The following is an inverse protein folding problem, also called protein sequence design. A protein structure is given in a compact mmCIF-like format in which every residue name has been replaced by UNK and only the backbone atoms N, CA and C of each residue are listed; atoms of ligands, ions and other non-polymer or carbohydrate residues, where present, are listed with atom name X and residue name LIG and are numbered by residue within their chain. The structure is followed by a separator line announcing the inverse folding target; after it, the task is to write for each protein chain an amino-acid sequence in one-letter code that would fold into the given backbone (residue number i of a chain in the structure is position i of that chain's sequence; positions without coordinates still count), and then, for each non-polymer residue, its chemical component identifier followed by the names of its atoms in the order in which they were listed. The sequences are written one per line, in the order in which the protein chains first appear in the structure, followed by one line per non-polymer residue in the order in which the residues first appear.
data_IF_258868771555
#
_entry.id   IF_258868771555
#
_cell.length_a   1.000
_cell.length_b   1.000
_cell.length_c   1.000
_cell.angle_alpha   90.00
_cell.angle_beta   90.00
_cell.angle_gamma   90.00
#
_symmetry.space_group_name_H-M   'P 1'
#
loop_
_entity.id
_entity.type
_entity.pdbx_description
1 polymer ?
#
# COMPACT_ATOMS: atom_id res chain seq x y z
N UNK A 1 -19.89 -4.32 -9.83
CA UNK A 1 -18.75 -3.00 -10.22
C UNK A 1 -17.74 -3.67 -11.41
N UNK A 2 -17.63 -3.17 -12.74
CA UNK A 2 -17.05 -4.17 -13.83
C UNK A 2 -15.27 -3.45 -13.33
N UNK A 3 -14.52 -3.91 -12.83
CA UNK A 3 -13.51 -4.03 -12.60
C UNK A 3 -13.10 -4.86 -14.25
N UNK A 4 -12.64 -3.76 -15.20
CA UNK A 4 -12.42 -4.39 -16.68
C UNK A 4 -11.21 -5.12 -16.29
N UNK A 5 -11.04 -6.20 -16.41
CA UNK A 5 -9.85 -6.65 -16.00
C UNK A 5 -8.44 -6.01 -16.28
N UNK A 6 -8.05 -5.91 -15.51
CA UNK A 6 -6.34 -4.79 -16.01
C UNK A 6 -5.51 -5.87 -16.30
N UNK A 7 -5.15 -5.77 -17.57
CA UNK A 7 -3.92 -6.69 -18.02
C UNK A 7 -2.43 -6.17 -16.85
N UNK A 8 -2.09 -7.81 -17.06
CA UNK A 8 -0.47 -7.54 -15.75
C UNK A 8 -0.10 -6.39 -16.25
N UNK A 9 0.41 -6.32 -17.59
CA UNK A 9 1.19 -5.11 -18.50
C UNK A 9 0.60 -3.43 -17.58
N UNK A 10 -0.75 -3.16 -17.77
CA UNK A 10 -1.04 -2.00 -17.42
C UNK A 10 -1.11 -1.70 -15.44
N UNK A 11 -0.72 -2.89 -14.82
CA UNK A 11 -0.86 -2.99 -13.21
C UNK A 11 0.79 -2.84 -13.01
N UNK A 12 1.33 -3.34 -14.10
CA UNK A 12 2.92 -3.31 -13.73
C UNK A 12 3.69 -1.56 -14.26
N UNK A 13 2.58 -1.45 -15.18
CA UNK A 13 2.89 0.47 -15.65
C UNK A 13 2.82 1.15 -14.70
N UNK A 14 1.30 0.89 -14.12
CA UNK A 14 1.02 1.51 -12.88
C UNK A 14 2.07 1.79 -11.52
N UNK A 15 2.35 0.49 -11.87
CA UNK A 15 3.55 0.47 -10.45
C UNK A 15 5.05 0.98 -10.90
N UNK A 16 5.28 1.03 -11.90
CA UNK A 16 6.34 2.02 -12.13
C UNK A 16 6.17 3.34 -11.86
N UNK A 17 4.86 3.75 -12.65
CA UNK A 17 4.72 5.39 -12.29
C UNK A 17 4.65 5.90 -10.19
N UNK A 18 3.92 4.69 -9.32
CA UNK A 18 3.85 5.00 -8.77
C UNK A 18 5.34 5.09 -7.90
N UNK A 19 6.01 3.80 -8.08
CA UNK A 19 7.48 3.84 -7.41
C UNK A 19 8.01 5.46 -7.62
N UNK A 20 8.24 5.51 -8.98
CA UNK A 20 8.78 7.17 -9.58
C UNK A 20 8.05 8.07 -8.25
N UNK A 21 6.51 8.40 -8.63
CA UNK A 21 6.39 9.03 -7.52
C UNK A 21 6.24 9.04 -6.14
N UNK A 22 7.18 8.09 -5.70
CA UNK A 22 7.73 8.07 -3.94
C UNK A 22 6.25 7.34 -3.15
N UNK A 23 5.18 6.66 -4.15
CA UNK A 23 3.92 5.88 -3.63
C UNK A 23 4.45 4.78 -3.82
N UNK A 24 5.52 4.36 -2.74
CA UNK A 24 6.03 3.35 -2.24
C UNK A 24 4.99 1.72 -2.00
N UNK A 25 4.17 2.09 -1.31
CA UNK A 25 3.30 1.18 -0.81
C UNK A 25 2.26 0.76 -2.11
N UNK A 26 1.72 1.65 -2.84
CA UNK A 26 0.69 1.56 -3.80
C UNK A 26 2.14 0.77 -4.41
N UNK A 27 2.95 1.33 -5.43
CA UNK A 27 4.19 -0.04 -6.39
C UNK A 27 4.41 -1.13 -5.62
N UNK A 28 4.02 -1.22 -4.67
CA UNK A 28 5.17 -2.58 -3.71
C UNK A 28 3.73 -3.71 -3.95
N UNK A 29 2.64 -3.38 -3.59
CA UNK A 29 0.88 -4.14 -4.17
C UNK A 29 0.65 -4.03 -5.89
N UNK A 30 1.00 -3.04 -6.26
CA UNK A 30 0.78 -3.42 -7.65
C UNK A 30 1.81 -4.13 -8.58
N UNK A 31 3.16 -4.27 -8.16
CA UNK A 31 4.38 -5.04 -8.55
C UNK A 31 3.77 -6.36 -8.22
N UNK A 32 3.84 -6.84 -6.95
CA UNK A 32 3.35 -8.36 -6.39
C UNK A 32 1.66 -8.73 -7.51
N UNK A 33 1.03 -7.56 -7.44
CA UNK A 33 -0.35 -7.91 -8.26
C UNK A 33 -0.25 -8.36 -9.59
N UNK A 34 0.69 -7.97 -10.30
CA UNK A 34 1.29 -7.67 -11.97
C UNK A 34 1.72 -8.85 -11.83
N UNK A 35 3.27 -8.85 -10.78
CA UNK A 35 4.04 -10.34 -11.20
C UNK A 35 3.05 -11.65 -10.94
N UNK A 36 2.46 -11.53 -10.02
CA UNK A 36 1.44 -12.58 -9.81
C UNK A 36 0.43 -13.15 -11.54
N UNK A 37 -0.20 -12.22 -12.01
CA UNK A 37 -1.01 -12.32 -13.08
C UNK A 37 -0.15 -12.53 -14.08
N UNK A 38 1.01 -12.16 -14.31
CA UNK A 38 2.01 -12.32 -15.71
C UNK A 38 2.42 -13.52 -14.97
N UNK A 39 2.67 -14.63 -14.36
CA UNK A 39 3.64 -15.54 -13.79
C UNK A 39 2.12 -17.11 -14.33
N UNK A 40 1.12 -16.67 -13.64
CA UNK A 40 0.09 -16.99 -14.00
C UNK A 40 -0.02 -16.96 -15.39
N UNK A 41 -0.07 -15.71 -16.40
CA UNK A 41 -0.39 -16.20 -17.89
C UNK A 41 1.17 -16.98 -18.53
N UNK A 42 2.25 -17.24 -17.81
CA UNK A 42 3.46 -17.24 -18.03
C UNK A 42 3.67 -19.14 -18.06
N UNK A 43 2.64 -19.54 -17.35
CA UNK A 43 2.17 -20.88 -16.92
C UNK A 43 1.35 -21.44 -18.08
N UNK A 44 0.71 -20.81 -19.02
CA UNK A 44 -0.35 -20.83 -20.26
C UNK A 44 0.54 -21.06 -21.24
N UNK A 45 1.86 -20.38 -21.49
CA UNK A 45 2.34 -20.20 -22.34
C UNK A 45 2.89 -21.34 -23.02
N UNK A 46 3.09 -21.97 -24.42
CA UNK A 46 3.31 -23.37 -25.32
C UNK A 46 5.03 -23.12 -25.38
N UNK A 47 5.34 -21.61 -26.18
CA UNK A 47 6.25 -21.26 -26.48
C UNK A 47 7.56 -21.03 -25.73
N UNK A 48 8.24 -22.28 -25.58
CA UNK A 48 9.57 -21.82 -24.63
C UNK A 48 10.37 -20.42 -24.63
N UNK A 49 10.96 -19.63 -25.88
CA UNK A 49 11.61 -18.55 -26.22
C UNK A 49 10.39 -17.76 -25.71
N UNK A 50 9.63 -17.37 -25.89
CA UNK A 50 8.45 -16.46 -25.31
C UNK A 50 8.63 -16.36 -23.48
N UNK A 51 8.24 -17.98 -23.21
CA UNK A 51 8.31 -18.23 -21.85
C UNK A 51 9.71 -17.34 -20.95
N UNK A 52 11.12 -17.60 -21.77
CA UNK A 52 12.20 -17.42 -21.54
C UNK A 52 12.19 -15.54 -21.21
N UNK A 53 11.64 -15.00 -22.17
CA UNK A 53 11.84 -13.44 -22.27
C UNK A 53 10.72 -13.37 -21.16
N UNK A 54 10.19 -13.89 -20.94
CA UNK A 54 8.56 -13.32 -19.95
C UNK A 54 9.30 -13.36 -18.54
N UNK A 55 10.42 -14.44 -17.81
CA UNK A 55 10.46 -15.17 -17.00
C UNK A 55 12.04 -13.88 -16.72
N UNK A 56 12.82 -13.42 -17.61
CA UNK A 56 13.53 -12.01 -17.36
C UNK A 56 13.14 -10.77 -16.83
N UNK A 57 11.99 -10.65 -17.67
CA UNK A 57 11.10 -9.32 -17.06
C UNK A 57 10.39 -9.67 -15.65
N UNK A 58 9.89 -10.99 -15.70
CA UNK A 58 9.27 -11.19 -13.68
C UNK A 58 10.38 -11.04 -12.98
N UNK A 59 11.68 -11.45 -13.45
CA UNK A 59 12.58 -11.16 -12.56
C UNK A 59 13.15 -10.21 -11.93
N UNK A 60 12.89 -8.41 -12.91
CA UNK A 60 13.52 -7.47 -12.81
C UNK A 60 12.29 -6.63 -12.13
N UNK A 61 11.00 -7.10 -12.39
CA UNK A 61 10.20 -7.10 -11.63
C UNK A 61 9.98 -7.80 -9.85
N UNK A 62 10.53 -8.43 -9.98
CA UNK A 62 10.75 -9.23 -8.47
C UNK A 62 12.33 -8.22 -7.97
N UNK A 63 12.79 -8.12 -8.35
CA UNK A 63 14.02 -7.18 -7.76
C UNK A 63 14.17 -6.15 -7.44
N UNK A 64 13.20 -4.92 -8.44
CA UNK A 64 12.28 -4.10 -7.77
C UNK A 64 11.50 -4.23 -6.48
N UNK A 65 10.38 -4.95 -6.83
CA UNK A 65 9.57 -4.84 -6.00
C UNK A 65 10.23 -5.36 -4.22
N UNK A 66 11.70 -6.04 -4.74
CA UNK A 66 12.24 -6.27 -3.04
C UNK A 66 12.72 -5.11 -2.96
N UNK A 67 13.18 -4.52 -3.67
CA UNK A 67 14.07 -3.18 -3.65
C UNK A 67 13.03 -2.06 -2.45
N UNK A 68 12.00 -2.13 -2.99
CA UNK A 68 10.70 -1.15 -2.25
C UNK A 68 10.29 -1.85 -1.05
N UNK A 69 10.57 -3.04 -0.35
CA UNK A 69 10.19 -4.02 0.41
C UNK A 69 11.40 -3.30 1.38
N UNK A 70 12.43 -3.53 1.08
CA UNK A 70 13.51 -2.95 1.99
C UNK A 70 13.30 -1.42 2.05
N UNK A 71 12.93 -0.49 1.60
CA UNK A 71 12.95 0.78 1.62
C UNK A 71 11.54 1.06 2.45
N UNK A 72 10.13 0.44 2.48
CA UNK A 72 9.61 0.17 3.52
C UNK A 72 9.84 -0.26 4.71
N UNK A 73 10.87 -1.18 4.58
CA UNK A 73 11.25 -1.67 6.38
C UNK A 73 12.14 -0.61 7.13
N UNK A 74 12.81 -0.22 6.28
CA UNK A 74 13.93 0.97 6.66
C UNK A 74 13.13 2.30 6.86
N UNK A 75 11.75 2.59 6.20
CA UNK A 75 11.16 3.96 6.64
C UNK A 75 10.58 3.27 8.43
N UNK A 76 9.48 1.71 8.27
CA UNK A 76 9.36 1.33 9.66
C UNK A 76 10.36 1.31 10.79
N UNK A 77 11.39 0.75 10.52
CA UNK A 77 12.82 0.19 11.96
C UNK A 77 12.89 2.07 11.88
N UNK A 78 13.06 2.90 11.23
CA UNK A 78 13.54 4.63 11.55
C UNK A 78 12.35 4.95 12.45
N UNK A 79 11.23 4.72 12.21
CA UNK A 79 10.32 5.89 13.06
C UNK A 79 10.48 5.53 14.38
N UNK A 80 10.28 6.95 15.04
CA UNK A 80 10.35 7.64 16.07
C UNK A 80 9.53 7.85 17.05
N UNK A 81 9.36 7.54 17.95
CA UNK A 81 8.01 7.89 19.19
C UNK A 81 7.89 9.52 18.77
N UNK A 82 7.19 10.04 18.14
CA UNK A 82 7.01 11.36 17.89
C UNK A 82 5.96 12.02 19.07
N UNK A 83 4.92 11.21 18.92
CA UNK A 83 4.09 12.13 20.19
C UNK A 83 3.28 10.84 21.04
N UNK A 84 2.70 11.03 22.41
CA UNK A 84 1.83 10.10 22.49
C UNK A 84 0.83 10.88 23.40
N UNK A 85 -0.64 11.10 22.94
CA UNK A 85 -1.43 11.49 23.23
C UNK A 85 -2.29 10.36 24.21
N UNK A 86 -2.97 10.53 25.88
CA UNK A 86 -4.03 9.68 26.23
C UNK A 86 -5.21 10.54 25.82
N UNK A 87 -6.54 9.58 25.25
CA UNK A 87 -7.70 9.88 25.77
C UNK A 87 -8.69 9.65 26.69
N UNK A 88 -9.06 10.55 27.70
CA UNK A 88 -9.71 10.28 28.78
C UNK A 88 -10.99 9.77 28.25
N UNK A 89 -12.03 8.93 29.78
CA UNK A 89 -13.03 8.44 28.93
C UNK A 89 -13.84 9.84 29.33
N UNK A 90 -15.24 9.49 27.94
CA UNK A 90 -16.26 10.36 27.77
C UNK A 90 -15.54 11.57 27.53
N UNK A 91 -14.13 11.58 26.89
CA UNK A 91 -13.31 13.34 26.87
C UNK A 91 -13.82 13.41 25.23
N UNK A 92 -14.10 14.52 24.33
CA UNK A 92 -14.15 15.24 23.60
C UNK A 92 -13.77 15.82 22.93
N UNK A 93 -13.72 16.46 21.55
CA UNK A 93 -12.60 17.22 20.91
C UNK A 93 -11.33 15.88 19.94
N UNK A 94 -11.85 15.03 20.10
CA UNK A 94 -10.52 13.57 19.74
C UNK A 94 -11.01 13.31 18.26
N UNK A 95 -11.18 14.07 17.60
CA UNK A 95 -11.63 13.97 15.97
C UNK A 95 -10.37 13.30 15.13
N UNK A 96 -10.54 12.23 14.50
CA UNK A 96 -9.17 12.37 13.51
C UNK A 96 -8.55 13.35 12.83
N UNK A 97 -9.45 14.42 12.65
CA UNK A 97 -8.40 15.40 12.12
C UNK A 97 -7.72 16.33 13.29
N UNK A 98 -8.41 16.32 14.77
CA UNK A 98 -7.70 17.21 15.79
C UNK A 98 -6.54 16.15 16.30
N UNK A 99 -6.24 14.85 15.63
CA UNK A 99 -5.27 13.72 16.12
C UNK A 99 -4.45 13.89 15.57
N UNK A 100 -4.56 13.74 14.24
CA UNK A 100 -3.44 13.45 13.06
C UNK A 100 -3.69 14.79 11.99
N UNK A 101 -3.99 15.97 11.58
CA UNK A 101 -4.16 17.01 11.11
C UNK A 101 -3.06 17.60 10.83
N UNK A 102 -2.11 17.69 12.05
CA UNK A 102 -1.32 18.19 11.68
C UNK A 102 0.09 17.59 11.24
N UNK A 103 -0.40 16.33 11.00
CA UNK A 103 0.86 15.37 10.13
C UNK A 103 0.54 15.01 9.16
N UNK A 104 -0.60 15.42 8.63
CA UNK A 104 -1.22 15.01 7.23
C UNK A 104 -1.16 16.75 6.35
N UNK A 105 0.10 16.78 6.21
CA UNK A 105 0.26 17.89 4.98
C UNK A 105 0.18 17.55 3.78
N UNK A 106 1.20 18.62 2.53
CA UNK A 106 0.79 18.10 1.27
C UNK A 106 2.16 17.00 0.79
N UNK A 107 2.77 16.59 1.72
CA UNK A 107 4.43 16.18 1.60
C UNK A 107 3.95 14.87 1.55
N UNK A 108 2.80 14.30 2.57
CA UNK A 108 2.38 12.60 2.70
C UNK A 108 1.73 12.36 1.70
N UNK A 109 2.55 11.91 0.92
CA UNK A 109 2.24 10.62 -0.07
C UNK A 109 1.14 9.27 -0.05
N UNK A 110 1.37 8.66 0.90
CA UNK A 110 0.78 7.52 1.52
C UNK A 110 0.81 7.61 3.37
N UNK A 111 0.00 6.82 3.65
CA UNK A 111 -0.20 6.00 4.76
C UNK A 111 -0.95 4.78 4.98
N UNK A 112 0.34 4.45 5.69
CA UNK A 112 -0.03 2.73 6.24
C UNK A 112 -0.81 3.01 7.50
N UNK A 113 -1.79 2.06 7.75
CA UNK A 113 -2.50 1.45 8.58
C UNK A 113 -3.11 0.30 9.07
N UNK A 114 -2.41 -0.09 10.11
CA UNK A 114 -2.59 -1.33 11.07
C UNK A 114 -3.91 -1.79 11.39
N UNK A 115 -4.87 -1.85 11.39
CA UNK A 115 -6.09 -1.96 11.95
C UNK A 115 -6.81 -3.60 12.26
N UNK A 116 -6.26 -4.05 13.24
CA UNK A 116 -6.98 -4.92 13.68
C UNK A 116 -8.60 -5.22 13.61
N UNK A 117 -8.92 -4.64 13.77
CA UNK A 117 -10.46 -4.31 14.35
C UNK A 117 -11.46 -3.44 13.02
N UNK A 118 -11.51 -4.01 11.72
CA UNK A 118 -11.88 -3.52 10.85
C UNK A 118 -13.36 -4.39 10.22
N UNK A 119 -13.90 -5.08 10.88
CA UNK A 119 -14.98 -5.84 10.62
C UNK A 119 -16.53 -5.46 10.51
N UNK A 120 -16.76 -3.94 11.30
CA UNK A 120 -18.52 -3.60 11.48
C UNK A 120 -18.52 -2.46 10.44
N UNK A 121 -19.66 -2.77 10.24
CA UNK A 121 -19.95 -1.28 9.49
C UNK A 121 -19.88 -0.07 10.26
N UNK A 122 -20.15 0.27 11.17
CA UNK A 122 -19.59 0.94 11.78
C UNK A 122 -18.30 1.84 12.03
N UNK A 123 -17.18 0.73 12.10
CA UNK A 123 -15.89 0.75 12.19
C UNK A 123 -15.32 1.51 11.11
N UNK A 124 -15.95 0.56 9.63
CA UNK A 124 -16.04 1.07 8.25
C UNK A 124 -15.94 2.65 8.07
N UNK A 125 -17.37 2.82 8.74
CA UNK A 125 -17.95 4.23 8.66
C UNK A 125 -17.47 4.96 8.81
N UNK A 126 -16.74 5.22 10.00
CA UNK A 126 -15.53 5.97 10.87
C UNK A 126 -14.23 6.17 9.54
N UNK A 127 -14.19 5.53 8.75
CA UNK A 127 -13.02 5.76 8.11
C UNK A 127 -13.15 6.47 6.35
N UNK A 128 -14.59 6.15 6.22
CA UNK A 128 -14.79 6.94 4.90
C UNK A 128 -15.08 8.25 4.77
N UNK A 129 -15.03 9.50 5.87
CA UNK A 129 -14.76 10.41 5.69
C UNK A 129 -13.30 10.93 6.10
N UNK A 130 -12.56 11.03 5.42
CA UNK A 130 -11.73 12.46 5.02
C UNK A 130 -11.18 12.37 3.53
N UNK A 131 -10.57 13.58 2.67
CA UNK A 131 -10.13 13.97 1.37
C UNK A 131 -8.77 13.15 1.11
N UNK A 132 -8.55 12.07 1.42
CA UNK A 132 -7.11 11.57 1.03
C UNK A 132 -7.29 10.43 0.01
N UNK A 133 -7.02 11.07 -1.20
CA UNK A 133 -7.13 9.99 -2.29
C UNK A 133 -6.41 8.89 -2.43
N UNK A 134 -5.23 8.32 -1.46
CA UNK A 134 -4.58 7.36 -1.66
C UNK A 134 -3.98 6.27 -0.45
N UNK A 135 -5.49 6.53 0.60
CA UNK A 135 -5.22 5.91 1.82
C UNK A 135 -5.50 4.33 1.28
N UNK A 136 -4.43 3.16 2.03
CA UNK A 136 -4.52 2.03 1.64
C UNK A 136 -4.79 1.17 3.42
N UNK A 137 -5.66 0.15 3.36
CA UNK A 137 -5.60 -0.37 4.63
C UNK A 137 -5.38 -2.19 4.53
N UNK A 138 -4.39 -2.34 5.02
CA UNK A 138 -3.22 -3.55 5.41
C UNK A 138 -4.10 -4.26 6.32
N UNK A 139 -5.09 -5.42 6.61
CA UNK A 139 -5.18 -6.03 7.65
C UNK A 139 -4.38 -7.07 8.60
N UNK A 140 -2.99 -6.35 9.01
CA UNK A 140 -2.53 -7.32 9.79
C UNK A 140 -2.30 -6.72 11.19
N UNK A 141 -2.09 -8.14 11.78
CA UNK A 141 -2.05 -7.85 13.28
C UNK A 141 -1.04 -7.00 14.11
N UNK A 142 -1.25 -6.42 14.87
CA UNK A 142 -0.38 -5.07 15.61
C UNK A 142 -0.81 -3.63 15.37
N UNK A 143 -0.97 -3.52 16.32
CA UNK A 143 -1.89 -1.57 16.05
C UNK A 143 -0.23 -0.78 15.74
N UNK A 144 0.09 0.16 15.32
CA UNK A 144 0.72 1.10 15.02
C UNK A 144 0.78 1.75 13.86
N UNK A 145 0.28 3.39 14.66
CA UNK A 145 0.32 4.54 13.16
C UNK A 145 1.49 4.84 13.08
N UNK A 146 1.75 4.85 10.99
CA UNK A 146 3.09 5.18 11.03
C UNK A 146 3.34 6.27 9.49
N UNK A 147 3.52 7.44 10.40
CA UNK A 147 3.47 7.54 8.60
C UNK A 147 4.32 7.97 8.46
N UNK A 148 4.76 7.55 7.12
CA UNK A 148 5.79 7.17 6.04
C UNK A 148 6.52 8.32 5.04
#
# INVERSE_FOLDING_TARGET
MFVGKMNAKDILMRAVQCDQAGRILEAQHLYQDGIQILMDLVGDESDVTKKKVFYERIKEYIDRAEQIKDRVQKHVIRGELVSNKAIDDNSTGNSYHSLFGQYLNADVKEVLLEEPYLYEKYQVCVYSNENNKHSRTTTKYSCSFRIL
#
